data_IF_816317254949
#
_entry.id   IF_816317254949
#
_cell.length_a   1.000
_cell.length_b   1.000
_cell.length_c   1.000
_cell.angle_alpha   90.00
_cell.angle_beta   90.00
_cell.angle_gamma   90.00
#
_symmetry.space_group_name_H-M   'P 1'
#
loop_
_entity.id
_entity.type
_entity.pdbx_description
1 polymer ?
#
# COMPACT_ATOMS: atom_id res chain seq x y z
N UNK A 1 43.38 3.59 -11.98
CA UNK A 1 43.34 5.00 -13.31
C UNK A 1 44.89 6.20 -12.95
N UNK A 2 45.97 5.85 -13.63
CA UNK A 2 47.24 6.50 -13.42
C UNK A 2 47.08 7.97 -13.56
N UNK A 3 47.43 9.39 -13.05
CA UNK A 3 47.58 10.67 -13.20
C UNK A 3 48.99 11.33 -13.29
N UNK A 4 49.60 11.51 -14.49
CA UNK A 4 51.00 11.97 -14.22
C UNK A 4 50.57 13.26 -14.16
N UNK A 5 51.70 14.31 -13.75
CA UNK A 5 52.17 15.27 -13.37
C UNK A 5 52.97 15.49 -14.21
N UNK A 6 52.76 17.02 -15.11
CA UNK A 6 53.62 17.20 -16.44
C UNK A 6 54.91 18.20 -15.54
N UNK A 7 54.64 18.60 -14.39
CA UNK A 7 56.14 19.44 -13.74
C UNK A 7 57.12 18.35 -13.57
N UNK A 8 58.12 17.73 -14.19
CA UNK A 8 59.21 17.27 -13.71
C UNK A 8 59.75 16.27 -12.69
N UNK A 9 58.99 16.79 -11.41
CA UNK A 9 58.84 15.42 -10.60
C UNK A 9 57.56 14.40 -11.04
N UNK A 10 57.97 13.63 -10.90
CA UNK A 10 57.50 11.78 -11.31
C UNK A 10 56.50 11.70 -9.90
N UNK A 11 55.00 12.09 -9.70
CA UNK A 11 54.73 11.97 -8.74
C UNK A 11 53.74 10.64 -9.38
N UNK A 12 53.99 9.33 -9.06
CA UNK A 12 52.23 8.96 -9.56
C UNK A 12 51.43 8.18 -8.24
N UNK A 13 49.91 8.55 -8.22
CA UNK A 13 49.30 8.65 -7.17
C UNK A 13 48.11 7.70 -7.88
N UNK A 14 48.07 6.43 -6.88
CA UNK A 14 47.47 4.99 -7.51
C UNK A 14 46.26 5.05 -6.53
N UNK A 15 45.16 5.15 -7.09
CA UNK A 15 43.53 4.94 -6.17
C UNK A 15 42.80 3.84 -6.87
N UNK A 16 42.28 3.42 -6.01
CA UNK A 16 41.37 1.79 -6.83
C UNK A 16 39.92 2.56 -6.66
N UNK A 17 39.37 2.29 -7.80
CA UNK A 17 38.18 2.91 -7.95
C UNK A 17 37.47 1.12 -7.76
N UNK A 18 36.55 0.86 -7.23
CA UNK A 18 35.76 -0.30 -7.18
C UNK A 18 34.36 0.41 -8.17
N UNK A 19 33.93 -0.75 -8.59
CA UNK A 19 32.56 -0.75 -9.66
C UNK A 19 31.76 -1.90 -9.08
N UNK A 20 30.72 -1.14 -8.22
CA UNK A 20 29.62 -2.32 -7.90
C UNK A 20 28.81 -2.29 -9.68
N UNK A 21 28.22 -3.63 -9.22
CA UNK A 21 26.81 -3.80 -10.50
C UNK A 21 25.79 -3.56 -9.85
N UNK A 22 24.57 -2.75 -10.72
CA UNK A 22 23.51 -2.88 -10.14
C UNK A 22 22.65 -2.75 -11.19
N UNK A 23 21.41 -3.39 -10.82
CA UNK A 23 20.11 -4.13 -11.62
C UNK A 23 19.25 -3.37 -11.51
N UNK A 24 17.94 -3.23 -11.88
CA UNK A 24 16.75 -2.72 -11.68
C UNK A 24 16.05 -3.61 -10.49
N UNK A 25 15.70 -3.28 -9.64
CA UNK A 25 14.96 -4.25 -8.45
C UNK A 25 14.12 -4.89 -9.40
N UNK A 26 13.63 -6.52 -9.10
CA UNK A 26 12.95 -7.05 -9.68
C UNK A 26 11.89 -7.41 -8.40
N UNK A 27 10.38 -6.52 -9.21
CA UNK A 27 9.62 -6.96 -7.73
C UNK A 27 8.07 -7.45 -8.50
N UNK A 28 7.91 -8.46 -7.36
CA UNK A 28 6.80 -9.23 -7.96
C UNK A 28 5.77 -9.33 -6.70
N UNK A 29 4.34 -9.31 -6.67
CA UNK A 29 3.10 -9.57 -6.02
C UNK A 29 3.32 -10.70 -4.94
N UNK A 30 4.20 -12.03 -5.20
CA UNK A 30 4.26 -12.78 -4.83
C UNK A 30 5.54 -12.80 -3.63
N UNK A 31 6.42 -11.85 -4.14
CA UNK A 31 6.87 -11.48 -2.67
C UNK A 31 6.39 -10.52 -1.73
N UNK A 32 5.34 -10.16 -2.10
CA UNK A 32 4.54 -9.19 -1.16
C UNK A 32 3.84 -10.06 0.20
N UNK A 33 4.21 -10.12 1.50
CA UNK A 33 3.11 -10.31 2.45
C UNK A 33 2.28 -9.40 2.95
N UNK A 34 1.02 -9.13 3.02
CA UNK A 34 -0.08 -7.80 3.20
C UNK A 34 -1.08 -8.97 4.17
N UNK A 35 -1.04 -8.06 5.82
CA UNK A 35 -1.45 -8.49 6.97
C UNK A 35 -2.69 -7.42 6.92
N UNK A 36 -4.00 -7.83 6.51
CA UNK A 36 -4.91 -6.60 6.92
C UNK A 36 -6.20 -7.42 7.13
N UNK A 37 -7.45 -6.50 7.16
CA UNK A 37 -8.61 -7.67 8.00
C UNK A 37 -9.37 -8.36 6.92
N UNK A 38 -9.15 -8.73 5.83
CA UNK A 38 -9.83 -9.25 4.82
C UNK A 38 -8.96 -10.51 5.09
N UNK A 39 -7.56 -10.60 5.29
CA UNK A 39 -6.62 -11.81 5.44
C UNK A 39 -6.73 -12.00 7.03
N UNK A 40 -7.06 -11.63 7.78
CA UNK A 40 -7.28 -11.86 9.33
C UNK A 40 -8.13 -10.97 10.10
N UNK A 41 -9.18 -11.44 9.99
CA UNK A 41 -10.49 -11.11 10.58
C UNK A 41 -10.03 -10.53 12.55
N UNK A 42 -10.09 -9.78 12.64
CA UNK A 42 -9.68 -9.56 14.17
C UNK A 42 -7.96 -8.71 14.50
N UNK A 43 -7.25 -8.42 13.43
CA UNK A 43 -6.36 -8.12 13.80
C UNK A 43 -6.03 -6.52 13.38
N UNK A 44 -7.24 -5.71 13.71
CA UNK A 44 -7.30 -4.65 13.99
C UNK A 44 -6.50 -3.20 14.12
N UNK A 45 -5.33 -4.10 14.64
CA UNK A 45 -4.43 -2.97 15.18
C UNK A 45 -2.86 -2.87 14.41
N UNK A 46 -2.59 -3.54 13.73
CA UNK A 46 -1.29 -4.27 13.23
C UNK A 46 -1.58 -4.94 11.70
N UNK A 47 -1.92 -3.94 10.94
CA UNK A 47 -1.80 -3.91 9.59
C UNK A 47 -0.20 -3.60 8.82
N UNK A 48 -0.07 -4.01 8.04
CA UNK A 48 1.27 -4.30 7.46
C UNK A 48 1.47 -4.81 6.16
N UNK A 49 2.54 -4.51 5.41
CA UNK A 49 2.78 -4.71 4.42
C UNK A 49 4.54 -4.81 4.76
N UNK A 50 4.97 -6.38 3.81
CA UNK A 50 6.62 -6.87 4.11
C UNK A 50 6.60 -7.40 2.94
N UNK A 51 8.03 -7.30 2.23
CA UNK A 51 8.59 -7.91 1.24
C UNK A 51 9.50 -8.87 1.59
N UNK A 52 9.32 -9.92 1.23
CA UNK A 52 10.43 -11.29 1.19
C UNK A 52 11.65 -10.97 0.53
N UNK A 53 12.61 -10.41 0.82
CA UNK A 53 14.15 -10.75 0.71
C UNK A 53 14.88 -11.54 0.52
N UNK A 54 14.50 -12.54 1.80
CA UNK A 54 15.47 -13.62 1.89
C UNK A 54 15.18 -14.61 1.01
N UNK A 55 13.64 -14.94 0.79
CA UNK A 55 13.47 -15.95 -0.22
C UNK A 55 13.37 -15.82 -1.90
N UNK A 56 13.56 -14.55 -1.61
CA UNK A 56 13.30 -13.72 -3.47
C UNK A 56 14.88 -12.86 -3.89
N UNK A 57 14.68 -13.03 -4.88
CA UNK A 57 16.02 -12.55 -5.37
C UNK A 57 16.37 -10.81 -6.25
N UNK A 58 16.03 -9.74 -5.83
CA UNK A 58 15.28 -8.52 -5.92
C UNK A 58 16.53 -8.50 -7.09
N UNK A 59 17.56 -8.86 -7.75
CA UNK A 59 18.96 -8.64 -8.19
C UNK A 59 19.72 -8.01 -7.42
N UNK A 60 20.95 -7.55 -8.22
CA UNK A 60 21.99 -7.06 -7.66
C UNK A 60 21.97 -5.34 -7.41
N UNK A 61 22.00 -4.61 -5.87
CA UNK A 61 21.99 -3.70 -5.71
C UNK A 61 21.98 -3.60 -4.35
N UNK A 62 22.04 -2.35 -3.77
CA UNK A 62 22.06 -1.69 -2.50
C UNK A 62 20.84 -1.38 -2.21
N UNK A 63 19.54 -1.94 -1.91
CA UNK A 63 18.00 -1.42 -1.93
C UNK A 63 17.67 -0.73 -1.09
N UNK A 64 16.36 0.18 -0.75
CA UNK A 64 15.90 0.96 0.37
C UNK A 64 14.54 0.47 -0.54
N UNK A 65 13.81 0.22 0.71
CA UNK A 65 11.90 0.30 0.36
C UNK A 65 11.33 1.54 1.24
N UNK A 66 10.23 2.15 0.27
CA UNK A 66 9.16 2.73 0.64
C UNK A 66 7.89 2.67 0.44
N UNK A 67 6.82 2.68 1.32
CA UNK A 67 5.67 2.93 0.51
C UNK A 67 5.06 4.50 0.76
N UNK A 68 4.06 4.43 -0.21
CA UNK A 68 3.22 5.59 -0.01
C UNK A 68 2.00 5.16 -0.20
N UNK A 69 0.78 5.93 0.27
CA UNK A 69 -0.41 5.69 0.71
C UNK A 69 -1.01 6.94 -0.56
N UNK A 70 -1.95 6.06 -1.78
CA UNK A 70 -1.73 6.87 -2.66
C UNK A 70 -3.33 7.62 -2.50
N UNK A 71 -4.18 7.03 -1.35
CA UNK A 71 -5.58 7.51 -1.52
C UNK A 71 -5.10 8.88 -0.42
N UNK A 72 -3.55 9.43 0.24
CA UNK A 72 -3.41 11.01 1.07
C UNK A 72 -2.56 11.57 -0.11
N UNK A 73 -3.23 12.74 0.54
CA UNK A 73 -2.74 14.19 -1.10
C UNK A 73 -1.68 14.50 -0.37
N UNK A 74 -0.87 13.74 0.79
CA UNK A 74 0.51 14.35 0.36
C UNK A 74 1.90 13.88 -0.38
N UNK A 75 1.29 12.79 -0.80
CA UNK A 75 2.17 12.34 -1.74
C UNK A 75 3.85 12.12 -1.51
N UNK A 76 3.77 11.55 0.09
CA UNK A 76 4.91 11.78 0.95
C UNK A 76 4.98 10.44 1.22
N UNK A 77 6.53 9.57 0.38
CA UNK A 77 6.51 8.26 1.40
C UNK A 77 6.33 8.17 2.72
N UNK A 78 5.61 6.95 3.25
CA UNK A 78 5.50 7.15 4.81
C UNK A 78 6.86 6.35 5.35
N UNK A 79 7.16 7.47 6.44
CA UNK A 79 8.86 6.82 7.12
C UNK A 79 9.77 7.27 6.22
N UNK A 80 9.73 7.76 4.73
CA UNK A 80 10.88 7.54 3.96
C UNK A 80 11.42 6.37 3.37
N UNK A 81 12.27 6.39 3.00
CA UNK A 81 13.34 5.42 2.37
C UNK A 81 13.70 4.53 3.71
N UNK A 82 14.08 3.10 3.94
CA UNK A 82 14.51 2.53 4.79
C UNK A 82 14.90 0.94 4.16
N UNK A 83 15.97 0.50 5.11
CA UNK A 83 16.38 -0.68 4.59
C UNK A 83 15.54 -1.89 4.77
N UNK A 84 14.69 -1.93 5.93
CA UNK A 84 13.46 -2.77 6.62
C UNK A 84 12.66 -3.14 5.58
N UNK A 85 12.49 -4.07 4.89
CA UNK A 85 11.51 -4.48 3.68
C UNK A 85 10.10 -4.21 4.53
N UNK A 86 9.53 -3.86 5.66
CA UNK A 86 8.67 -4.13 6.46
C UNK A 86 8.06 -2.87 7.08
N UNK A 87 6.64 -2.56 6.92
CA UNK A 87 5.98 -1.28 6.92
C UNK A 87 4.96 -1.91 8.17
N UNK A 88 4.67 -1.37 9.08
CA UNK A 88 3.43 -1.68 10.47
C UNK A 88 3.02 -0.94 10.98
N UNK A 89 1.97 -0.67 11.44
CA UNK A 89 0.34 0.23 11.92
C UNK A 89 0.21 0.99 10.66
N UNK A 90 0.02 0.04 9.69
CA UNK A 90 -0.60 1.05 8.60
C UNK A 90 -2.52 0.91 9.08
N UNK A 91 -3.14 1.83 7.91
CA UNK A 91 -4.10 2.03 7.85
C UNK A 91 -4.95 1.63 6.27
N UNK A 92 -5.81 1.36 6.53
CA UNK A 92 -5.98 0.35 5.22
C UNK A 92 -6.40 1.87 4.09
N UNK A 93 -6.04 1.43 2.91
CA UNK A 93 -5.34 1.93 2.10
C UNK A 93 -5.33 1.78 0.44
N UNK A 94 -4.67 2.07 -0.80
CA UNK A 94 -4.03 1.94 -1.99
C UNK A 94 -2.28 2.53 -1.16
N UNK A 95 -1.80 1.08 -1.57
CA UNK A 95 -0.23 1.84 -1.36
C UNK A 95 0.77 1.51 -2.43
N UNK A 96 1.58 2.31 -3.03
CA UNK A 96 2.76 2.27 -3.76
C UNK A 96 3.52 1.84 -2.88
N UNK A 97 4.38 0.69 -3.16
CA UNK A 97 5.82 -0.05 -2.98
C UNK A 97 6.65 0.65 -4.12
N UNK A 98 7.80 1.59 -3.18
CA UNK A 98 8.66 1.80 -4.00
C UNK A 98 10.27 0.92 -3.48
N UNK A 99 10.69 0.74 -4.34
CA UNK A 99 12.01 0.32 -3.94
C UNK A 99 13.49 1.00 -5.07
N UNK A 100 14.04 1.66 -4.22
CA UNK A 100 15.29 2.29 -4.61
C UNK A 100 16.51 2.26 -4.46
N UNK A 101 17.06 1.86 -5.83
CA UNK A 101 19.39 1.52 -5.56
C UNK A 101 19.87 2.09 -5.12
N UNK A 102 20.39 2.92 -4.12
CA UNK A 102 21.16 3.83 -3.95
C UNK A 102 22.28 3.73 -4.71
N UNK A 103 22.66 2.64 -5.45
CA UNK A 103 23.98 2.44 -6.55
C UNK A 103 23.55 2.91 -8.11
N UNK A 104 22.37 2.97 -7.80
CA UNK A 104 21.63 3.12 -9.09
C UNK A 104 21.66 4.69 -10.52
N UNK A 105 21.31 3.92 -11.34
CA UNK A 105 21.25 4.90 -12.20
C UNK A 105 19.79 4.54 -12.36
N UNK A 106 19.30 3.40 -11.72
CA UNK A 106 17.83 3.01 -12.29
C UNK A 106 16.77 4.06 -11.78
N UNK A 107 15.25 4.10 -12.38
CA UNK A 107 14.40 4.43 -11.74
C UNK A 107 13.56 3.52 -10.73
N UNK A 108 13.18 4.19 -10.17
CA UNK A 108 12.46 3.38 -8.89
C UNK A 108 11.70 2.20 -9.41
N UNK A 109 11.93 1.01 -8.97
CA UNK A 109 10.95 -0.59 -9.65
C UNK A 109 9.54 0.23 -8.24
N UNK A 110 8.36 -0.23 -8.76
CA UNK A 110 6.64 0.13 -8.16
C UNK A 110 6.13 -0.81 -8.23
N UNK A 111 5.66 -1.04 -7.04
CA UNK A 111 3.88 -2.35 -7.06
C UNK A 111 2.94 -1.24 -6.36
N UNK A 112 1.58 -1.55 -7.36
CA UNK A 112 0.63 -1.11 -6.25
C UNK A 112 0.44 -2.30 -5.64
N UNK A 113 -0.32 -2.19 -3.99
CA UNK A 113 -1.20 -3.18 -3.61
C UNK A 113 -2.33 -2.52 -2.89
N UNK A 114 -2.97 -3.08 -2.21
CA UNK A 114 -4.12 -2.88 -1.74
C UNK A 114 -4.11 -3.48 -0.19
N UNK A 115 -4.32 -2.50 1.11
CA UNK A 115 -4.50 -2.75 2.47
C UNK A 115 -5.99 -2.83 3.00
N UNK A 116 -6.79 -3.41 3.15
CA UNK A 116 -8.21 -3.94 3.46
C UNK A 116 -8.97 -3.54 5.22
N UNK A 117 -9.00 -2.15 5.39
CA UNK A 117 -9.55 -2.33 6.51
C UNK A 117 -11.17 -1.74 6.12
N UNK A 118 -11.78 -2.49 7.74
CA UNK A 118 -12.93 -2.27 7.78
C UNK A 118 -13.80 -0.89 8.98
N UNK A 119 -13.93 -0.28 8.70
CA UNK A 119 -14.05 1.30 9.78
C UNK A 119 -15.23 0.85 10.69
N UNK A 120 -14.78 1.20 11.85
CA UNK A 120 -15.93 0.69 13.02
C UNK A 120 -17.17 1.44 13.01
N UNK A 121 -16.62 2.57 13.18
CA UNK A 121 -17.43 4.13 12.84
C UNK A 121 -17.74 4.24 12.18
N UNK A 122 -18.87 5.45 11.75
CA UNK A 122 -18.78 6.62 10.85
C UNK A 122 -19.17 7.42 11.64
N UNK A 123 -19.41 8.53 11.39
CA UNK A 123 -20.03 10.02 11.34
C UNK A 123 -20.40 11.26 10.59
N UNK A 124 -22.19 10.97 10.37
CA UNK A 124 -22.63 11.41 9.10
C UNK A 124 -23.43 12.75 9.87
N UNK A 125 -21.93 13.63 9.84
CA UNK A 125 -22.57 14.68 10.35
C UNK A 125 -22.13 16.38 9.20
N UNK A 126 -21.65 15.53 7.95
CA UNK A 126 -21.58 16.71 7.18
C UNK A 126 -20.09 17.78 7.53
N UNK A 127 -19.43 17.03 8.06
CA UNK A 127 -18.37 18.29 8.63
C UNK A 127 -16.98 17.91 7.82
N UNK A 128 -17.02 16.60 6.99
CA UNK A 128 -16.20 16.04 5.79
C UNK A 128 -15.15 15.21 6.53
N UNK A 129 -15.13 14.70 7.59
CA UNK A 129 -14.77 13.59 8.59
C UNK A 129 -15.65 12.55 8.99
N UNK A 130 -15.41 11.12 7.75
CA UNK A 130 -16.17 9.85 8.21
C UNK A 130 -17.25 10.28 8.08
N UNK A 131 -18.15 10.25 7.21
CA UNK A 131 -19.52 11.23 7.09
C UNK A 131 -19.78 9.63 6.00
N UNK A 132 -19.21 8.71 5.92
CA UNK A 132 -19.52 7.97 4.76
C UNK A 132 -18.63 6.58 5.48
N UNK A 133 -19.42 5.93 5.84
CA UNK A 133 -18.63 4.34 6.47
C UNK A 133 -18.25 3.64 4.52
N UNK A 134 -16.92 3.12 4.61
CA UNK A 134 -16.45 3.03 3.14
C UNK A 134 -15.56 1.86 3.45
N UNK A 135 -15.55 1.07 2.91
CA UNK A 135 -14.10 -0.09 2.93
C UNK A 135 -12.69 0.31 2.45
N UNK A 136 -11.69 0.72 3.36
CA UNK A 136 -10.72 1.42 2.67
C UNK A 136 -9.85 0.12 1.79
N UNK A 137 -9.19 0.56 0.73
CA UNK A 137 -8.13 -0.22 0.61
C UNK A 137 -9.28 -0.70 -0.90
N UNK A 138 -10.35 -1.37 -0.66
CA UNK A 138 -10.84 -1.68 -1.92
C UNK A 138 -11.61 -0.78 -3.08
N UNK A 139 -11.33 -0.89 -4.28
CA UNK A 139 -11.38 -0.57 -5.06
C UNK A 139 -11.41 -1.69 -6.02
N UNK A 140 -12.16 -0.89 -7.63
CA UNK A 140 -12.65 -1.68 -8.64
C UNK A 140 -10.92 -2.16 -9.84
N UNK A 141 -10.07 -1.49 -9.16
CA UNK A 141 -8.74 -2.44 -9.86
C UNK A 141 -8.43 -3.59 -9.29
N UNK A 142 -9.06 -3.67 -7.91
CA UNK A 142 -7.93 -4.73 -6.90
C UNK A 142 -9.39 -5.74 -6.90
N UNK A 143 -10.54 -5.20 -6.81
CA UNK A 143 -11.63 -6.28 -6.60
C UNK A 143 -13.02 -5.94 -8.02
N UNK A 144 -12.86 -5.81 -8.99
CA UNK A 144 -13.65 -5.64 -10.20
C UNK A 144 -15.30 -6.21 -9.97
N UNK A 145 -15.34 -7.02 -9.05
CA UNK A 145 -16.84 -7.69 -8.97
C UNK A 145 -17.27 -8.17 -7.87
N UNK A 146 -16.76 -6.90 -6.81
CA UNK A 146 -16.83 -7.14 -5.61
C UNK A 146 -18.07 -6.14 -4.83
N UNK A 147 -19.00 -6.97 -4.16
CA UNK A 147 -20.34 -6.11 -3.54
C UNK A 147 -20.45 -6.25 -2.14
N UNK A 148 -21.00 -4.91 -1.36
CA UNK A 148 -21.18 -4.74 0.12
C UNK A 148 -22.60 -4.39 0.36
N UNK A 149 -23.09 -4.99 0.94
CA UNK A 149 -24.43 -5.22 1.49
C UNK A 149 -24.55 -4.94 3.35
N UNK A 150 -25.14 -3.59 3.74
CA UNK A 150 -25.09 -3.34 4.88
C UNK A 150 -26.99 -3.91 5.80
N UNK A 151 -27.01 -4.36 7.08
CA UNK A 151 -28.04 -4.73 7.30
C UNK A 151 -28.23 -3.83 8.37
N UNK A 152 -29.52 -3.24 8.57
CA UNK A 152 -30.04 -3.08 10.52
C UNK A 152 -29.18 -4.26 11.24
N UNK A 153 -30.07 -4.15 12.84
CA UNK A 153 -30.22 -5.18 13.66
C UNK A 153 -30.87 -6.47 13.62
N UNK A 154 -32.20 -6.18 12.85
CA UNK A 154 -33.12 -7.22 12.47
C UNK A 154 -32.89 -8.25 11.19
N UNK A 155 -31.48 -7.54 10.68
CA UNK A 155 -31.32 -8.39 9.28
C UNK A 155 -31.85 -7.86 8.08
N UNK A 156 -32.45 -6.85 8.06
CA UNK A 156 -33.03 -6.11 7.19
C UNK A 156 -31.89 -5.35 6.28
N UNK A 157 -31.72 -5.36 5.27
CA UNK A 157 -30.59 -5.01 4.30
C UNK A 157 -31.56 -3.30 3.89
N UNK A 158 -30.59 -2.60 4.65
CA UNK A 158 -30.67 -0.76 4.50
C UNK A 158 -29.70 -0.30 2.90
N UNK A 159 -28.98 -1.04 2.81
CA UNK A 159 -27.89 -0.55 1.80
C UNK A 159 -26.82 -1.62 0.98
N UNK A 160 -26.82 -1.31 -0.43
CA UNK A 160 -25.85 -1.73 -1.49
C UNK A 160 -25.03 -0.87 -1.58
N UNK A 161 -23.74 -1.40 -2.25
CA UNK A 161 -22.46 -0.30 -2.78
C UNK A 161 -21.73 -1.23 -3.39
N UNK A 162 -21.25 -0.63 -4.18
CA UNK A 162 -20.17 -0.90 -4.94
C UNK A 162 -18.55 -0.41 -4.58
N UNK A 163 -17.18 -1.02 -4.48
CA UNK A 163 -16.21 -1.12 -3.74
C UNK A 163 -15.85 0.39 -4.01
N UNK A 164 -16.21 1.12 -5.36
CA UNK A 164 -15.72 2.12 -5.85
C UNK A 164 -16.92 3.61 -5.45
N UNK A 165 -17.81 3.21 -4.51
CA UNK A 165 -18.91 4.26 -4.40
C UNK A 165 -18.17 5.06 -3.16
N UNK A 166 -19.05 5.88 -2.89
CA UNK A 166 -18.75 7.06 -2.04
C UNK A 166 -18.69 6.57 -0.58
N UNK A 167 -19.12 5.10 -0.44
CA UNK A 167 -19.78 5.24 0.87
C UNK A 167 -21.01 5.16 1.22
N UNK A 168 -21.30 4.52 2.52
CA UNK A 168 -22.81 4.80 3.00
C UNK A 168 -23.04 6.11 4.12
N UNK A 169 -23.96 6.74 3.65
CA UNK A 169 -23.89 7.93 4.69
C UNK A 169 -25.20 7.45 5.82
N UNK A 170 -25.19 6.40 6.37
CA UNK A 170 -26.26 6.68 6.93
C UNK A 170 -27.56 6.27 7.16
N UNK A 171 -28.01 6.90 5.29
CA UNK A 171 -29.58 6.97 5.03
C UNK A 171 -30.02 5.73 4.81
N UNK A 172 -31.42 5.76 4.64
CA UNK A 172 -32.57 4.38 4.33
C UNK A 172 -33.48 5.11 3.74
N UNK A 173 -33.54 5.01 2.13
CA UNK A 173 -34.87 5.71 1.25
C UNK A 173 -34.84 7.24 1.67
N UNK A 174 -33.96 7.78 1.68
CA UNK A 174 -33.75 9.19 1.88
C UNK A 174 -33.87 9.93 3.35
N UNK A 175 -34.12 8.32 4.46
CA UNK A 175 -33.99 8.90 5.67
C UNK A 175 -32.78 8.84 6.10
N UNK A 176 -32.77 9.46 7.10
CA UNK A 176 -31.35 9.29 8.48
C UNK A 176 -31.69 7.92 9.32
N UNK A 177 -31.08 7.25 9.36
CA UNK A 177 -31.47 6.12 9.98
C UNK A 177 -31.09 6.42 11.51
N UNK A 178 -31.33 5.82 12.47
CA UNK A 178 -30.80 6.08 14.23
C UNK A 178 -29.43 5.66 14.59
N UNK A 179 -28.54 6.38 15.17
CA UNK A 179 -27.34 5.78 16.11
C UNK A 179 -27.92 4.14 16.41
N UNK A 180 -27.17 3.49 15.91
CA UNK A 180 -27.18 1.79 15.99
C UNK A 180 -26.15 1.19 15.81
N UNK A 181 -26.06 -0.29 16.00
CA UNK A 181 -25.24 -1.26 15.33
C UNK A 181 -25.45 -1.56 13.96
N UNK A 182 -24.88 -2.04 13.09
CA UNK A 182 -25.36 -2.01 11.63
C UNK A 182 -24.41 -3.42 11.28
N UNK A 183 -24.53 -4.53 10.22
CA UNK A 183 -24.04 -5.62 10.27
C UNK A 183 -23.38 -5.08 8.96
N UNK A 184 -22.71 -5.67 8.00
CA UNK A 184 -22.43 -6.17 7.15
C UNK A 184 -21.68 -7.33 6.56
N UNK A 185 -21.81 -7.29 5.02
CA UNK A 185 -21.59 -8.58 4.25
C UNK A 185 -20.90 -8.24 3.34
N UNK A 186 -19.44 -8.49 2.99
CA UNK A 186 -18.34 -8.00 1.77
C UNK A 186 -18.37 -9.23 1.21
N UNK A 187 -18.48 -9.75 0.03
CA UNK A 187 -17.78 -10.29 -0.98
C UNK A 187 -16.36 -9.93 -1.74
N UNK A 188 -15.10 -10.15 -1.08
CA UNK A 188 -13.89 -9.21 -1.99
C UNK A 188 -13.48 -10.40 -2.75
N UNK A 189 -13.85 -10.31 -4.36
CA UNK A 189 -13.40 -10.79 -5.61
C UNK A 189 -12.17 -10.26 -6.19
N UNK A 190 -10.72 -10.84 -5.99
CA UNK A 190 -9.48 -10.05 -6.00
C UNK A 190 -9.46 -10.24 -8.10
N UNK A 191 -9.40 -8.94 -8.48
CA UNK A 191 -8.63 -9.00 -9.62
C UNK A 191 -7.60 -10.05 -10.01
N UNK A 192 -7.98 -11.10 -11.18
CA UNK A 192 -7.07 -12.19 -11.68
C UNK A 192 -5.54 -10.91 -12.34
N UNK A 193 -4.57 -10.61 -12.02
CA UNK A 193 -3.58 -9.84 -11.78
C UNK A 193 -2.21 -10.88 -12.48
N UNK A 194 -2.53 -12.15 -12.86
CA UNK A 194 -1.65 -13.10 -13.41
C UNK A 194 -1.80 -12.91 -15.16
N UNK A 195 -2.08 -11.58 -15.59
CA UNK A 195 -2.02 -11.40 -17.31
C UNK A 195 -1.09 -10.17 -17.57
#
# INVERSE_FOLDING_TARGET
VTATTTNGTMCSRKETITINESNIATLDISFVTIVDEASNIGSQNNLSISIDILSNDLGLGDYQFAILNTDDNTRTPFAGFQYQPLFENLEGGIYKIMINDKNGCSPDTTLLVSVIQFPKFFTPNSDGENDYWVVKGANKTFYPNSSIHIFNRYGKLVAQLEVDDQGWDGTYNGKTLSSDDYWFNITLIPADITK
#
